data_IF_844646738925
#
_entry.id   IF_844646738925
#
_cell.length_a   1.000
_cell.length_b   1.000
_cell.length_c   1.000
_cell.angle_alpha   90.00
_cell.angle_beta   90.00
_cell.angle_gamma   90.00
#
_symmetry.space_group_name_H-M   'P 1'
#
loop_
_entity.id
_entity.type
_entity.pdbx_description
1 polymer ?
#
# COMPACT_ATOMS: atom_id res chain seq x y z
N UNK A 1 3.61 -1.36 39.19
CA UNK A 1 2.66 -2.33 38.62
C UNK A 1 3.40 -2.58 37.16
N UNK A 2 3.17 -3.70 36.67
CA UNK A 2 4.29 -4.21 35.51
C UNK A 2 2.57 -4.16 34.27
N UNK A 3 2.46 -3.24 33.12
CA UNK A 3 1.71 -3.28 32.06
C UNK A 3 2.28 -3.56 31.14
N UNK A 4 1.53 -4.53 30.06
CA UNK A 4 1.68 -5.11 29.11
C UNK A 4 0.87 -5.07 28.36
N UNK A 5 1.21 -4.43 26.57
CA UNK A 5 0.12 -4.33 25.76
C UNK A 5 1.42 -4.90 24.59
N UNK A 6 -0.51 -5.99 24.08
CA UNK A 6 0.54 -6.65 22.48
C UNK A 6 -0.24 -7.87 22.29
N UNK A 7 -0.31 -8.88 21.37
CA UNK A 7 -0.92 -9.61 21.06
C UNK A 7 -1.60 -11.22 21.47
N UNK A 8 -1.81 -11.99 21.17
CA UNK A 8 -2.31 -12.94 21.75
C UNK A 8 -0.89 -13.67 22.44
N UNK A 9 -0.02 -14.12 21.71
CA UNK A 9 1.49 -14.47 21.70
C UNK A 9 2.44 -14.08 22.95
N UNK A 10 2.22 -12.57 22.98
CA UNK A 10 2.40 -11.82 24.27
C UNK A 10 1.81 -12.20 26.05
N UNK A 11 0.76 -12.11 25.57
CA UNK A 11 -0.49 -12.61 26.67
C UNK A 11 -0.42 -14.11 26.83
N UNK A 12 0.30 -15.20 25.78
CA UNK A 12 0.51 -16.36 26.31
C UNK A 12 1.36 -16.35 27.00
N UNK A 13 2.60 -16.03 26.46
CA UNK A 13 3.91 -16.29 27.00
C UNK A 13 4.31 -15.59 28.35
N UNK A 14 3.18 -14.81 28.93
CA UNK A 14 2.84 -14.21 30.03
C UNK A 14 1.88 -14.79 31.24
N UNK A 15 1.72 -15.92 30.59
CA UNK A 15 0.60 -16.97 31.66
C UNK A 15 -0.33 -15.66 32.10
N UNK A 16 -0.86 -14.73 30.96
CA UNK A 16 -2.34 -14.34 30.81
C UNK A 16 -3.28 -14.91 30.18
N UNK A 17 -4.13 -14.99 31.64
CA UNK A 17 -5.75 -16.08 30.83
C UNK A 17 -6.46 -14.64 30.18
N UNK A 18 -7.18 -15.04 29.41
CA UNK A 18 -7.95 -14.21 28.50
C UNK A 18 -9.32 -15.34 28.48
N UNK A 19 -10.52 -14.62 28.73
CA UNK A 19 -11.88 -14.86 28.85
C UNK A 19 -12.23 -15.60 27.69
N UNK A 20 -12.60 -16.78 27.13
CA UNK A 20 -13.58 -17.20 25.99
C UNK A 20 -13.94 -15.66 24.97
N UNK A 21 -15.04 -15.04 26.30
CA UNK A 21 -16.12 -14.18 25.52
C UNK A 21 -14.95 -12.69 25.08
N UNK A 22 -14.06 -13.02 25.55
CA UNK A 22 -13.05 -11.39 25.18
C UNK A 22 -12.79 -12.03 24.14
N UNK A 23 -12.00 -13.37 24.15
CA UNK A 23 -11.26 -13.68 22.58
C UNK A 23 -12.32 -13.90 21.45
N UNK A 24 -13.58 -14.07 21.90
CA UNK A 24 -14.44 -13.74 20.44
C UNK A 24 -15.17 -12.60 20.38
N UNK A 25 -15.02 -11.41 21.55
CA UNK A 25 -15.03 -10.11 20.99
C UNK A 25 -13.89 -9.54 20.06
N UNK A 26 -12.46 -10.05 20.61
CA UNK A 26 -11.50 -9.77 19.41
C UNK A 26 -11.45 -10.70 18.14
N UNK A 27 -12.04 -11.95 17.98
CA UNK A 27 -11.92 -12.38 16.84
C UNK A 27 -12.96 -11.54 15.93
N UNK A 28 -13.73 -10.98 16.34
CA UNK A 28 -15.03 -10.01 15.93
C UNK A 28 -14.54 -9.12 15.24
N UNK A 29 -13.58 -8.11 15.80
CA UNK A 29 -13.03 -7.04 15.76
C UNK A 29 -11.91 -7.52 14.80
N UNK A 30 -11.03 -8.49 15.03
CA UNK A 30 -10.00 -8.83 13.45
C UNK A 30 -10.98 -9.57 12.31
N UNK A 31 -12.03 -9.58 12.43
CA UNK A 31 -12.96 -10.50 11.40
C UNK A 31 -12.85 -9.23 10.56
N UNK A 32 -13.84 -7.77 11.35
CA UNK A 32 -13.67 -6.37 10.48
C UNK A 32 -12.56 -5.42 9.85
N UNK A 33 -10.98 -6.19 9.94
CA UNK A 33 -9.89 -6.21 9.82
C UNK A 33 -9.33 -5.18 10.31
N UNK A 34 -9.65 -5.54 12.33
CA UNK A 34 -9.20 -4.32 13.12
C UNK A 34 -7.69 -4.62 13.69
N UNK A 35 -7.03 -4.26 13.55
CA UNK A 35 -5.49 -4.96 14.79
C UNK A 35 -6.13 -4.52 16.42
N UNK A 36 -6.33 -5.52 16.83
CA UNK A 36 -6.77 -6.15 18.05
C UNK A 36 -5.21 -6.08 19.35
N UNK A 37 -5.19 -5.67 20.01
CA UNK A 37 -3.82 -5.49 21.34
C UNK A 37 -4.66 -5.40 22.44
N UNK A 38 -4.24 -6.53 23.04
CA UNK A 38 -4.75 -6.84 24.50
C UNK A 38 -3.76 -6.10 25.79
N UNK A 39 -4.03 -5.97 26.52
CA UNK A 39 -3.95 -4.85 27.86
C UNK A 39 -3.51 -5.76 29.07
N UNK A 40 -3.00 -5.79 29.98
CA UNK A 40 -3.00 -6.68 31.17
C UNK A 40 -2.16 -5.60 32.06
N UNK A 41 -2.31 -6.10 33.45
CA UNK A 41 -1.48 -5.73 34.81
C UNK A 41 -1.64 -6.53 35.33
N UNK A 42 0.16 -6.95 35.71
CA UNK A 42 0.88 -7.53 36.06
C UNK A 42 0.38 -8.76 35.67
N UNK A 43 0.19 -9.91 36.44
CA UNK A 43 -0.68 -11.44 35.56
C UNK A 43 -2.51 -11.17 35.35
N UNK A 44 -2.93 -9.84 35.46
CA UNK A 44 -4.30 -9.60 35.22
C UNK A 44 -4.73 -9.19 34.36
N UNK A 45 -5.19 -10.07 33.36
CA UNK A 45 -5.98 -9.21 32.15
C UNK A 45 -6.97 -8.04 31.91
N UNK A 46 -7.01 -6.89 31.93
CA UNK A 46 -7.44 -5.43 31.89
C UNK A 46 -8.45 -5.51 30.74
N UNK A 47 -8.24 -5.86 29.69
CA UNK A 47 -8.99 -5.24 28.19
C UNK A 47 -8.56 -5.57 26.83
N UNK A 48 -9.41 -4.90 25.94
CA UNK A 48 -8.34 -5.27 24.70
C UNK A 48 -8.55 -3.99 23.89
N UNK A 49 -7.73 -3.39 23.15
CA UNK A 49 -7.65 -2.12 22.18
C UNK A 49 -7.98 -2.49 20.81
N UNK A 50 -8.63 -2.25 20.42
CA UNK A 50 -9.05 -2.42 18.67
C UNK A 50 -8.90 -1.28 17.78
N UNK A 51 -7.49 -1.37 17.30
CA UNK A 51 -7.04 -0.50 16.25
C UNK A 51 -7.88 -0.53 14.63
N UNK A 52 -8.21 0.42 14.38
CA UNK A 52 -8.59 0.30 12.47
C UNK A 52 -7.85 1.60 12.20
N UNK A 53 -7.33 1.30 10.56
CA UNK A 53 -6.57 2.49 10.18
C UNK A 53 -7.87 2.85 9.19
N UNK A 54 -8.48 3.90 9.43
CA UNK A 54 -9.18 4.91 8.81
C UNK A 54 -8.52 4.83 7.43
N UNK A 55 -9.04 4.25 6.42
CA UNK A 55 -9.20 4.41 5.11
C UNK A 55 -9.07 6.00 4.99
N UNK A 56 -7.82 6.76 3.81
CA UNK A 56 -8.17 7.65 3.31
C UNK A 56 -9.23 8.06 2.50
N UNK A 57 -9.73 9.06 2.24
CA UNK A 57 -10.85 9.12 1.01
C UNK A 57 -10.06 9.41 -0.06
N UNK A 58 -9.12 10.03 -0.01
CA UNK A 58 -8.09 9.99 -1.49
C UNK A 58 -7.59 9.00 -1.58
N UNK A 59 -7.43 8.19 -1.35
CA UNK A 59 -6.96 6.61 -1.67
C UNK A 59 -8.51 6.18 -2.47
N UNK A 60 -9.55 6.23 -2.11
CA UNK A 60 -10.77 5.83 -3.01
C UNK A 60 -10.73 6.72 -3.74
N UNK A 61 -10.60 7.63 -4.42
CA UNK A 61 -10.77 8.64 -5.14
C UNK A 61 -9.48 8.40 -6.36
N UNK A 62 -8.03 8.53 -5.33
CA UNK A 62 -7.02 7.77 -6.65
C UNK A 62 -7.42 6.19 -7.07
N UNK A 63 -7.98 5.52 -6.57
CA UNK A 63 -8.07 3.98 -6.97
C UNK A 63 -9.31 4.32 -8.27
N UNK A 64 -10.27 5.27 -8.46
CA UNK A 64 -11.00 5.29 -8.93
C UNK A 64 -10.87 6.06 -10.02
N UNK A 65 -9.82 7.25 -10.14
CA UNK A 65 -8.88 7.54 -11.10
C UNK A 65 -8.51 6.49 -11.89
N UNK A 66 -7.22 5.80 -11.32
CA UNK A 66 -6.43 4.97 -12.28
C UNK A 66 -7.01 3.87 -13.01
N UNK A 67 -8.73 3.98 -12.73
CA UNK A 67 -9.44 2.68 -12.84
C UNK A 67 -9.95 3.35 -13.95
N UNK A 68 -10.14 5.02 -14.29
CA UNK A 68 -10.98 5.53 -15.55
C UNK A 68 -9.52 5.76 -16.65
N UNK A 69 -7.77 5.63 -16.46
CA UNK A 69 -7.45 5.92 -16.84
C UNK A 69 -7.03 4.67 -17.44
N UNK A 70 -7.91 3.29 -17.26
CA UNK A 70 -7.44 1.77 -17.84
C UNK A 70 -6.10 1.45 -17.29
N UNK A 71 -5.98 1.68 -15.81
CA UNK A 71 -4.84 1.13 -14.73
C UNK A 71 -5.66 0.33 -14.10
N UNK A 72 -4.91 -1.03 -13.80
CA UNK A 72 -5.04 -1.67 -12.84
C UNK A 72 -4.34 -1.49 -12.14
N UNK A 73 -5.46 -1.62 -10.66
CA UNK A 73 -5.16 -1.05 -9.17
C UNK A 73 -4.82 -2.57 -8.42
N UNK A 74 -3.42 -2.94 -7.92
CA UNK A 74 -3.45 -3.89 -6.96
C UNK A 74 -2.52 -3.89 -5.85
N UNK A 75 -3.11 -4.33 -4.49
CA UNK A 75 -2.86 -4.60 -3.50
C UNK A 75 -1.71 -5.65 -3.25
N UNK A 76 -0.93 -5.15 -1.93
CA UNK A 76 0.60 -6.27 -2.12
C UNK A 76 0.34 -5.68 -0.84
N UNK A 77 0.30 -6.42 0.46
CA UNK A 77 0.53 -6.32 1.96
C UNK A 77 0.88 -7.89 2.69
N UNK A 78 1.47 -6.71 3.87
CA UNK A 78 1.96 -8.05 5.12
C UNK A 78 0.51 -8.43 5.35
N UNK A 79 -0.21 -7.66 5.59
CA UNK A 79 -1.36 -7.62 6.65
C UNK A 79 -2.18 -9.56 5.89
N UNK A 80 -2.87 -10.17 6.67
CA UNK A 80 -3.33 -11.28 7.10
C UNK A 80 -5.01 -11.15 5.69
N UNK A 81 -5.21 -11.96 5.24
CA UNK A 81 -6.22 -11.86 4.47
C UNK A 81 -7.59 -11.49 4.76
N UNK A 82 -7.89 -11.42 5.87
CA UNK A 82 -9.20 -10.80 6.31
C UNK A 82 -9.28 -8.91 6.69
N UNK A 83 -8.10 -8.69 7.08
CA UNK A 83 -7.59 -7.17 7.05
C UNK A 83 -7.44 -6.54 5.85
N UNK A 84 -6.73 -7.21 4.80
CA UNK A 84 -6.43 -6.81 3.45
C UNK A 84 -7.66 -6.93 2.39
N UNK A 85 -8.46 -7.88 2.42
CA UNK A 85 -9.95 -7.99 1.71
C UNK A 85 -10.78 -7.34 2.67
N UNK A 86 -10.96 -6.12 3.46
CA UNK A 86 -12.06 -5.27 4.22
C UNK A 86 -10.83 -3.96 3.72
N UNK A 87 -9.61 -3.83 3.52
CA UNK A 87 -9.40 -2.89 3.29
C UNK A 87 -9.44 -2.71 1.65
N UNK A 88 -9.09 -3.19 0.75
CA UNK A 88 -8.91 -3.10 -0.49
C UNK A 88 -10.77 -3.27 -1.04
N UNK A 89 -11.91 -3.42 -0.18
CA UNK A 89 -13.01 -3.30 -0.71
C UNK A 89 -13.34 -2.42 -0.38
N UNK A 90 -13.27 -1.47 0.82
CA UNK A 90 -13.34 0.08 0.97
C UNK A 90 -12.75 0.57 0.04
N UNK A 91 -11.33 0.55 -0.40
CA UNK A 91 -10.97 1.18 -1.84
C UNK A 91 -11.40 1.28 -3.28
N UNK A 92 -11.95 0.01 -3.42
CA UNK A 92 -12.69 -0.37 -4.33
C UNK A 92 -11.25 -1.28 -5.50
N UNK A 93 -10.46 -1.73 -4.87
CA UNK A 93 -9.68 -2.75 -5.50
C UNK A 93 -10.17 -4.34 -5.55
N UNK A 94 -9.87 -4.65 -6.96
CA UNK A 94 -10.02 -6.10 -6.61
C UNK A 94 -9.19 -7.31 -6.36
N UNK A 95 -7.45 -6.92 -7.18
CA UNK A 95 -6.93 -7.67 -7.04
C UNK A 95 -6.31 -7.51 -5.71
N UNK A 96 -5.90 -8.36 -4.72
CA UNK A 96 -5.27 -8.18 -3.58
C UNK A 96 -4.90 -9.59 -3.48
N UNK A 97 -2.81 -9.13 -2.98
CA UNK A 97 -2.02 -10.03 -2.46
C UNK A 97 -1.78 -10.15 -1.17
N UNK A 98 -2.70 -10.72 -0.13
CA UNK A 98 -2.18 -10.69 1.66
C UNK A 98 -1.31 -11.07 1.71
N UNK A 99 -0.96 -11.47 3.24
CA UNK A 99 0.32 -12.15 4.18
C UNK A 99 1.74 -12.12 3.50
N UNK A 100 2.47 -11.34 2.60
CA UNK A 100 3.25 -10.86 1.70
C UNK A 100 4.48 -10.61 2.72
N UNK A 101 5.36 -11.60 2.77
CA UNK A 101 6.79 -10.99 3.19
C UNK A 101 7.41 -9.86 2.12
N UNK A 102 8.09 -9.14 3.24
CA UNK A 102 9.21 -8.00 2.59
C UNK A 102 10.12 -8.69 1.39
N UNK A 103 10.72 -9.75 1.69
CA UNK A 103 11.59 -10.04 0.44
C UNK A 103 10.42 -10.97 -0.71
N UNK A 104 9.37 -11.27 -0.55
CA UNK A 104 8.52 -11.52 -1.20
C UNK A 104 7.67 -10.54 -2.42
N UNK A 105 7.64 -9.54 -2.00
CA UNK A 105 7.11 -8.10 -2.98
C UNK A 105 7.96 -8.23 -4.44
N UNK A 106 9.28 -8.21 -4.28
CA UNK A 106 9.92 -8.18 -5.13
C UNK A 106 9.62 -9.38 -6.49
N UNK A 107 9.68 -10.42 -6.12
CA UNK A 107 9.18 -11.90 -6.95
C UNK A 107 7.80 -11.62 -7.45
N UNK A 108 6.57 -10.94 -6.48
CA UNK A 108 5.50 -10.73 -7.45
C UNK A 108 5.33 -9.50 -8.11
N UNK A 109 6.08 -8.52 -7.95
CA UNK A 109 6.17 -7.29 -8.90
C UNK A 109 6.71 -8.11 -10.20
N UNK A 110 8.33 -8.50 -10.22
CA UNK A 110 8.74 -9.76 -11.43
C UNK A 110 7.33 -10.68 -11.63
N UNK A 111 6.60 -11.06 -10.98
CA UNK A 111 5.67 -12.05 -11.95
C UNK A 111 4.42 -11.27 -12.45
N UNK A 112 4.14 -10.19 -12.27
CA UNK A 112 3.48 -9.32 -13.02
C UNK A 112 4.04 -8.58 -14.22
N UNK A 113 5.45 -8.40 -14.60
CA UNK A 113 6.18 -7.47 -15.87
C UNK A 113 6.03 -8.96 -17.16
N UNK A 114 5.76 -8.50 -17.96
CA UNK A 114 6.00 -8.91 -19.23
C UNK A 114 5.63 -7.71 -20.16
N UNK A 115 6.27 -7.70 -21.53
CA UNK A 115 6.47 -7.10 -22.63
C UNK A 115 5.33 -6.22 -23.11
N UNK A 116 4.01 -6.82 -22.48
CA UNK A 116 2.82 -5.82 -22.62
C UNK A 116 2.35 -4.90 -21.27
N UNK A 117 2.89 -5.26 -20.28
CA UNK A 117 2.66 -4.66 -19.05
C UNK A 117 3.53 -4.03 -18.40
N UNK A 118 3.19 -2.62 -18.65
CA UNK A 118 4.05 -1.60 -17.48
C UNK A 118 3.72 -1.40 -15.94
N UNK A 119 4.90 -2.27 -15.26
CA UNK A 119 4.16 -2.18 -13.58
C UNK A 119 5.09 -1.16 -12.87
N UNK A 120 3.90 -0.72 -12.24
CA UNK A 120 4.56 0.76 -11.49
C UNK A 120 4.13 0.36 -9.54
N UNK A 121 5.39 0.13 -8.97
CA UNK A 121 5.03 -0.05 -7.62
C UNK A 121 5.22 1.41 -6.59
N UNK A 122 3.99 1.67 -5.96
CA UNK A 122 3.98 2.93 -5.11
C UNK A 122 4.20 2.49 -3.82
N UNK A 123 4.96 2.70 -2.67
CA UNK A 123 5.44 2.36 -1.25
C UNK A 123 6.21 3.55 -0.37
N UNK A 124 6.04 3.49 0.74
CA UNK A 124 6.42 4.48 1.27
C UNK A 124 7.12 4.26 2.44
N UNK A 125 7.92 2.59 2.45
CA UNK A 125 8.67 1.90 3.49
C UNK A 125 10.17 1.05 3.71
N UNK A 126 10.43 1.13 3.85
CA UNK A 126 11.92 0.39 4.12
C UNK A 126 11.91 -0.76 3.22
N UNK A 127 11.02 -1.64 3.88
CA UNK A 127 10.02 -2.41 3.23
C UNK A 127 9.81 -2.63 2.08
N UNK A 128 9.56 -1.94 0.92
CA UNK A 128 9.42 -1.92 -0.15
C UNK A 128 9.83 -1.41 -1.03
N UNK A 129 11.61 -0.79 -0.48
CA UNK A 129 12.42 -0.63 -1.35
C UNK A 129 13.00 -1.67 -2.53
N UNK A 130 12.79 -3.08 -2.04
CA UNK A 130 13.54 -4.09 -3.09
C UNK A 130 12.66 -4.19 -3.87
N UNK A 131 11.23 -3.68 -3.56
CA UNK A 131 9.95 -4.05 -5.12
C UNK A 131 9.97 -2.74 -5.58
N UNK A 132 10.25 -1.52 -5.14
CA UNK A 132 10.35 -0.56 -5.96
C UNK A 132 11.48 -0.26 -7.19
N UNK A 133 12.37 -1.02 -6.65
CA UNK A 133 13.30 -1.22 -7.72
C UNK A 133 13.13 -2.46 -8.47
N UNK A 134 12.36 -3.20 -8.08
CA UNK A 134 12.26 -4.04 -9.37
C UNK A 134 11.12 -3.94 -10.35
N UNK A 135 10.34 -3.15 -10.07
CA UNK A 135 9.39 -2.55 -11.03
C UNK A 135 9.78 -1.95 -11.90
N UNK A 136 8.70 -1.38 -13.23
CA UNK A 136 9.38 -0.58 -14.23
C UNK A 136 9.24 0.57 -13.40
N UNK A 137 8.05 1.19 -13.10
CA UNK A 137 8.64 2.50 -12.06
C UNK A 137 8.25 2.52 -10.60
N UNK A 138 8.85 2.66 -10.11
CA UNK A 138 8.94 3.37 -8.53
C UNK A 138 8.85 4.17 -8.42
N UNK A 139 7.85 4.50 -7.33
CA UNK A 139 7.49 5.42 -7.46
C UNK A 139 7.27 5.57 -5.31
N UNK A 140 7.78 6.41 -4.69
CA UNK A 140 7.95 6.97 -3.48
C UNK A 140 6.99 7.86 -2.48
N UNK A 141 6.58 7.90 -1.64
CA UNK A 141 5.40 8.28 -1.51
C UNK A 141 6.04 9.65 -0.65
N UNK A 142 5.60 10.82 -0.45
CA UNK A 142 6.52 11.71 0.32
C UNK A 142 7.03 12.03 1.74
N UNK A 143 6.06 10.90 2.44
CA UNK A 143 6.47 10.83 3.93
C UNK A 143 7.22 9.59 4.17
N UNK A 144 7.56 8.41 3.15
CA UNK A 144 8.16 7.90 3.03
C UNK A 144 10.00 8.13 3.53
N UNK A 145 10.68 6.43 3.97
CA UNK A 145 11.41 6.38 4.75
C UNK A 145 12.50 6.51 3.38
N UNK A 146 13.69 7.73 3.71
CA UNK A 146 14.67 7.96 3.03
C UNK A 146 15.56 7.21 1.90
N UNK A 147 15.55 5.52 2.51
CA UNK A 147 15.87 4.42 1.89
C UNK A 147 14.59 3.76 0.49
N UNK A 148 13.22 4.38 1.03
CA UNK A 148 12.06 4.02 -0.32
C UNK A 148 12.55 5.29 -1.24
N UNK A 149 12.82 6.59 -0.71
CA UNK A 149 13.02 7.21 -1.54
C UNK A 149 14.11 7.63 -2.59
N UNK A 150 15.54 6.95 -2.40
CA UNK A 150 16.85 6.18 -2.99
C UNK A 150 15.92 5.63 -4.15
N UNK A 151 15.46 4.62 -3.53
CA UNK A 151 14.99 3.19 -4.42
C UNK A 151 14.11 3.72 -5.40
N UNK A 152 13.18 4.70 -5.22
CA UNK A 152 12.14 5.00 -6.53
C UNK A 152 12.85 6.00 -7.69
N UNK A 153 12.57 6.12 -8.73
CA UNK A 153 12.46 6.53 -9.72
C UNK A 153 11.74 8.30 -9.73
N UNK A 154 10.74 7.86 -8.70
CA UNK A 154 9.50 9.55 -8.66
C UNK A 154 9.27 9.10 -7.22
N UNK A 155 9.78 10.34 -6.85
CA UNK A 155 9.17 10.76 -5.37
C UNK A 155 8.19 11.66 -5.31
N UNK A 156 6.63 11.44 -4.94
CA UNK A 156 5.71 12.07 -4.45
C UNK A 156 6.01 12.86 -3.20
N UNK A 157 5.89 14.56 -3.06
CA UNK A 157 6.26 15.20 -2.01
C UNK A 157 5.06 15.17 -1.03
N UNK A 158 4.04 14.61 -1.58
CA UNK A 158 2.62 14.39 -0.33
C UNK A 158 2.42 13.13 0.00
N UNK A 159 2.02 12.86 1.13
CA UNK A 159 1.24 11.40 1.30
C UNK A 159 -0.01 10.99 0.66
N UNK A 160 -0.19 11.69 -0.71
CA UNK A 160 -1.42 12.08 -1.02
C UNK A 160 -1.58 11.23 -2.30
N UNK A 161 -2.00 9.81 -2.30
CA UNK A 161 -2.38 8.83 -3.31
C UNK A 161 -3.09 9.62 -4.50
N UNK A 162 -3.40 10.68 -5.07
CA UNK A 162 -3.80 11.59 -5.91
C UNK A 162 -2.62 11.57 -6.37
N UNK A 163 -1.89 12.30 -5.84
CA UNK A 163 -0.28 12.56 -6.60
C UNK A 163 0.27 11.66 -7.40
N UNK A 164 0.15 10.46 -7.64
CA UNK A 164 0.16 8.97 -8.50
C UNK A 164 -0.61 9.29 -9.50
N UNK A 165 -1.44 9.24 -9.70
CA UNK A 165 -2.53 9.92 -10.65
C UNK A 165 -2.39 11.77 -11.68
N UNK A 166 -2.02 12.35 -10.51
CA UNK A 166 -1.54 13.52 -11.22
C UNK A 166 -0.43 13.63 -11.99
N UNK A 167 0.88 12.56 -11.70
CA UNK A 167 2.32 12.34 -12.34
C UNK A 167 2.02 11.67 -13.48
N UNK A 168 0.98 10.23 -13.48
CA UNK A 168 0.31 9.98 -14.53
C UNK A 168 -0.02 10.45 -15.67
N UNK A 169 -0.80 11.89 -15.12
CA UNK A 169 -1.63 12.88 -16.25
C UNK A 169 -0.37 13.51 -16.80
N UNK A 170 0.26 14.23 -16.14
CA UNK A 170 1.59 14.68 -16.30
C UNK A 170 2.44 14.62 -17.53
N UNK A 171 2.65 13.23 -17.37
CA UNK A 171 3.31 12.28 -18.04
C UNK A 171 2.53 12.50 -19.22
N UNK A 172 1.82 11.96 -19.32
CA UNK A 172 1.18 11.41 -20.77
C UNK A 172 1.19 13.12 -21.74
N UNK A 173 0.46 14.29 -20.97
CA UNK A 173 0.90 15.36 -21.08
C UNK A 173 1.67 15.72 -21.70
N UNK A 174 2.79 15.66 -21.69
CA UNK A 174 4.26 16.16 -21.72
C UNK A 174 4.80 15.27 -22.88
N UNK A 175 4.41 14.47 -22.74
CA UNK A 175 4.35 13.23 -24.09
C UNK A 175 3.74 13.63 -25.54
N UNK A 176 2.40 14.13 -25.47
CA UNK A 176 1.68 14.63 -26.16
C UNK A 176 2.18 15.75 -26.91
N UNK A 177 2.78 16.72 -25.73
CA UNK A 177 3.29 18.04 -26.57
C UNK A 177 4.70 17.85 -27.02
N UNK A 178 5.76 17.06 -26.72
CA UNK A 178 6.88 16.42 -27.55
C UNK A 178 6.43 15.80 -28.27
N UNK A 179 5.26 15.24 -28.69
CA UNK A 179 5.37 14.70 -30.37
C UNK A 179 5.06 15.51 -31.09
N UNK A 180 3.78 16.61 -30.75
CA UNK A 180 3.45 17.72 -31.30
C UNK A 180 4.53 18.29 -31.52
N UNK A 181 5.25 18.81 -30.35
CA UNK A 181 6.64 19.34 -31.07
C UNK A 181 7.60 18.74 -31.81
N UNK A 182 7.85 17.67 -31.85
CA UNK A 182 8.23 16.91 -33.11
C UNK A 182 7.80 16.66 -34.41
N UNK A 183 6.25 16.77 -34.68
CA UNK A 183 5.72 16.68 -35.49
C UNK A 183 5.71 18.09 -36.66
N UNK A 184 6.04 19.29 -35.74
CA UNK A 184 5.58 20.19 -36.41
C UNK A 184 7.17 20.90 -36.71
N UNK A 185 8.13 20.21 -36.05
CA UNK A 185 9.30 20.32 -36.50
C UNK A 185 10.20 19.78 -37.82
N UNK A 186 10.04 18.90 -38.29
CA UNK A 186 9.93 17.93 -39.00
C UNK A 186 9.18 18.58 -40.45
N UNK A 187 8.05 19.00 -40.32
CA UNK A 187 7.20 19.28 -41.52
C UNK A 187 7.96 20.48 -41.77
N UNK A 188 8.29 21.48 -40.84
CA UNK A 188 8.71 22.99 -41.02
C UNK A 188 10.02 22.75 -41.58
N UNK A 189 11.06 21.31 -41.22
CA UNK A 189 12.09 21.06 -42.03
C UNK A 189 12.20 20.52 -43.21
N UNK A 190 10.83 19.84 -43.57
CA UNK A 190 10.43 19.40 -45.00
C UNK A 190 9.95 20.15 -45.88
N UNK A 191 8.91 21.32 -45.70
CA UNK A 191 8.54 22.10 -46.59
C UNK A 191 9.71 23.39 -46.95
N UNK A 192 10.30 23.73 -45.91
CA UNK A 192 11.54 24.68 -46.29
C UNK A 192 12.96 24.25 -46.98
#
# INVERSE_FOLDING_TARGET
>A
NVYRIGNRKLMNSANIEISNIDLKKASEFEMQGKTVMFVSENTNFIGAVALSDTVKETSVQAVNRLSRMDIDVCMLTGDNDATAAAIAKSVGIKKVFANVLPHEKSEKILSFKSKDNVVAMVGDGINDAPALVSADIGIAMGDGTDVAIEAADITLLRGDPNAVCDGIYLSKMTMKKIRQNLFWAFIYNGIG
#
